data_IF_823940441220
#
_entry.id   IF_823940441220
#
_cell.length_a   1.000
_cell.length_b   1.000
_cell.length_c   1.000
_cell.angle_alpha   90.00
_cell.angle_beta   90.00
_cell.angle_gamma   90.00
#
_symmetry.space_group_name_H-M   'P 1'
#
loop_
_entity.id
_entity.type
_entity.pdbx_description
1 polymer ?
#
# COMPACT_ATOMS: atom_id res chain seq x y z
N UNK A 1 -2.82 -5.99 -14.09
CA UNK A 1 -2.49 -4.49 -13.66
C UNK A 1 -2.11 -3.67 -14.68
N UNK A 2 -1.20 -4.44 -15.94
CA UNK A 2 -0.67 -3.89 -17.28
C UNK A 2 -1.93 -3.62 -18.05
N UNK A 3 -2.84 -4.55 -18.40
CA UNK A 3 -4.29 -4.13 -19.10
C UNK A 3 -4.86 -2.97 -18.17
N UNK A 4 -4.61 -3.05 -17.32
CA UNK A 4 -5.40 -1.56 -16.53
C UNK A 4 -4.90 -0.35 -17.11
N UNK A 5 -3.55 -0.40 -16.73
CA UNK A 5 -2.64 1.01 -17.41
C UNK A 5 -2.42 1.24 -18.58
N UNK A 6 -2.62 0.07 -19.74
CA UNK A 6 -2.72 0.14 -20.73
C UNK A 6 -4.02 0.61 -21.37
N UNK A 7 -5.14 0.54 -21.18
CA UNK A 7 -6.60 0.97 -21.04
C UNK A 7 -6.63 1.82 -20.71
N UNK A 8 -6.76 2.71 -19.38
CA UNK A 8 -6.48 3.40 -18.94
C UNK A 8 -5.43 4.27 -18.45
N UNK A 9 -4.69 4.99 -19.08
CA UNK A 9 -3.07 5.47 -18.48
C UNK A 9 -3.32 6.32 -17.33
N UNK A 10 -4.47 7.01 -17.13
CA UNK A 10 -4.11 8.10 -15.80
C UNK A 10 -5.30 7.33 -14.75
N UNK A 11 -4.71 6.13 -14.88
CA UNK A 11 -6.00 4.87 -13.61
C UNK A 11 -5.17 5.17 -12.28
N UNK A 12 -6.04 5.09 -11.25
CA UNK A 12 -5.18 5.10 -9.85
C UNK A 12 -4.98 3.34 -9.46
N UNK A 13 -4.01 2.79 -9.20
CA UNK A 13 -3.69 2.23 -8.83
C UNK A 13 -3.72 1.91 -7.48
N UNK A 14 -4.07 0.74 -6.51
CA UNK A 14 -4.10 0.61 -5.09
C UNK A 14 -2.98 -0.24 -5.31
N UNK A 15 -2.45 -0.33 -4.44
CA UNK A 15 -1.12 -1.04 -4.19
C UNK A 15 -0.68 -1.40 -2.53
N UNK A 16 0.29 -2.99 -2.65
CA UNK A 16 0.02 -3.56 -1.31
C UNK A 16 1.89 -3.62 -1.53
N UNK A 17 2.28 -3.82 -0.17
CA UNK A 17 3.42 -4.49 0.26
C UNK A 17 3.68 -5.89 0.46
N UNK A 18 4.72 -6.02 1.31
CA UNK A 18 5.52 -7.36 1.55
C UNK A 18 5.48 -8.38 0.12
N UNK A 19 6.15 -9.78 0.45
CA UNK A 19 6.55 -10.50 -0.07
C UNK A 19 6.08 -11.03 -1.80
N UNK A 20 4.51 -10.97 -1.63
CA UNK A 20 3.82 -11.38 -2.42
C UNK A 20 3.74 -10.73 -4.19
N UNK A 21 3.62 -9.21 -3.80
CA UNK A 21 3.64 -8.20 -5.03
C UNK A 21 4.99 -7.88 -5.90
N UNK A 22 6.40 -8.87 -4.68
CA UNK A 22 7.55 -8.46 -5.84
C UNK A 22 7.58 -8.82 -6.87
N UNK A 23 7.08 -9.62 -7.23
CA UNK A 23 7.11 -10.42 -8.88
C UNK A 23 6.23 -10.02 -9.68
N UNK A 24 5.17 -8.71 -9.12
CA UNK A 24 4.55 -8.90 -9.83
C UNK A 24 5.09 -7.48 -10.10
N UNK A 25 5.66 -6.80 -9.36
CA UNK A 25 6.55 -5.39 -9.40
C UNK A 25 7.69 -5.20 -10.75
N UNK A 26 8.34 -6.69 -10.88
CA UNK A 26 9.69 -6.92 -11.16
C UNK A 26 9.50 -6.91 -12.43
N UNK A 27 8.31 -7.57 -12.66
CA UNK A 27 7.53 -8.20 -13.90
C UNK A 27 6.92 -6.72 -14.77
N UNK A 28 6.22 -5.81 -14.08
CA UNK A 28 5.97 -4.68 -14.46
C UNK A 28 7.24 -3.45 -14.66
N UNK A 29 8.44 -3.83 -14.10
CA UNK A 29 9.72 -3.31 -14.35
C UNK A 29 10.38 -3.56 -15.63
N UNK A 30 10.34 -4.77 -15.79
CA UNK A 30 10.54 -5.30 -17.32
C UNK A 30 10.14 -5.14 -18.51
N UNK A 31 8.40 -4.89 -18.22
CA UNK A 31 7.27 -4.57 -19.95
C UNK A 31 8.11 -3.05 -19.41
N UNK A 32 8.69 -1.88 -18.48
CA UNK A 32 8.32 -0.57 -18.78
C UNK A 32 9.91 -0.75 -19.14
N UNK A 33 10.79 -1.42 -19.44
CA UNK A 33 12.28 -0.75 -20.09
C UNK A 33 12.13 -1.45 -21.36
N UNK A 34 11.07 -2.32 -21.33
CA UNK A 34 11.09 -2.70 -23.04
C UNK A 34 10.39 -1.75 -23.77
N UNK A 35 9.32 -0.91 -23.16
CA UNK A 35 8.73 0.29 -23.82
C UNK A 35 7.39 -0.37 -24.09
N UNK A 36 6.97 -1.89 -23.44
CA UNK A 36 5.62 -2.01 -23.21
C UNK A 36 4.67 -1.13 -22.05
N UNK A 37 4.70 -0.61 -21.49
CA UNK A 37 4.06 -0.25 -20.74
C UNK A 37 4.22 1.34 -20.38
N UNK A 38 4.17 2.34 -19.76
CA UNK A 38 3.65 3.44 -19.55
C UNK A 38 3.14 3.93 -18.24
N UNK A 39 4.04 4.57 -17.12
CA UNK A 39 3.30 4.94 -15.80
C UNK A 39 3.30 6.90 -15.93
N UNK A 40 3.76 7.11 -16.99
CA UNK A 40 4.04 8.46 -16.64
C UNK A 40 2.49 9.15 -16.13
N UNK A 41 1.68 8.55 -16.30
CA UNK A 41 0.02 9.51 -16.18
C UNK A 41 -0.30 8.19 -14.69
N UNK A 42 0.20 7.50 -14.69
CA UNK A 42 -0.69 6.83 -13.24
C UNK A 42 -0.80 7.38 -11.64
N UNK A 43 -1.33 7.19 -11.05
CA UNK A 43 -1.20 7.23 -9.73
C UNK A 43 -1.72 6.17 -8.80
N UNK A 44 -0.93 6.14 -7.74
CA UNK A 44 -0.95 5.06 -7.07
C UNK A 44 -1.07 5.60 -5.64
N UNK A 45 -2.12 4.61 -4.88
CA UNK A 45 -2.17 4.52 -3.18
C UNK A 45 -1.91 3.60 -2.76
N UNK A 46 -1.24 3.72 -1.86
CA UNK A 46 -0.80 2.62 -0.88
C UNK A 46 -1.87 1.87 -0.16
N UNK A 47 -2.36 0.64 0.13
CA UNK A 47 -2.96 0.32 1.32
C UNK A 47 -2.55 0.42 2.67
N UNK A 48 -1.21 1.20 3.50
CA UNK A 48 -0.94 0.49 4.58
C UNK A 48 0.18 1.48 4.87
N UNK A 49 0.49 2.04 6.23
CA UNK A 49 2.17 2.15 6.76
C UNK A 49 2.13 1.95 8.25
N UNK A 50 3.87 1.58 7.57
CA UNK A 50 3.76 1.90 9.58
C UNK A 50 4.00 2.99 10.40
N UNK A 51 2.82 3.14 11.32
CA UNK A 51 3.03 4.61 12.14
C UNK A 51 4.50 4.71 13.14
N UNK A 52 5.33 5.90 12.80
CA UNK A 52 6.38 6.00 13.73
C UNK A 52 7.35 5.69 12.64
N UNK A 53 7.41 5.00 11.62
CA UNK A 53 8.92 5.00 10.65
C UNK A 53 8.77 6.65 10.02
N UNK A 54 10.13 6.84 9.67
CA UNK A 54 10.04 7.49 8.99
C UNK A 54 10.68 7.26 7.06
N UNK A 55 10.43 7.83 6.03
CA UNK A 55 10.81 7.65 4.44
C UNK A 55 12.03 6.71 4.18
N UNK A 56 12.98 7.64 4.88
CA UNK A 56 14.54 6.55 4.92
C UNK A 56 14.57 6.12 5.89
N UNK A 57 13.53 5.01 6.49
CA UNK A 57 13.68 3.86 7.23
C UNK A 57 13.67 2.54 6.36
N UNK A 58 14.36 1.70 6.38
CA UNK A 58 14.51 0.54 5.02
C UNK A 58 13.35 -0.22 5.50
N UNK A 59 12.48 -0.14 6.38
CA UNK A 59 11.31 -1.06 6.62
C UNK A 59 9.96 -0.39 6.57
N UNK A 60 9.97 1.30 6.46
CA UNK A 60 8.86 1.58 5.71
C UNK A 60 8.26 0.81 5.13
N UNK A 61 7.20 1.75 4.45
CA UNK A 61 6.34 0.66 3.16
C UNK A 61 7.19 2.26 2.01
N UNK A 62 7.11 2.95 2.44
CA UNK A 62 7.44 4.25 1.47
C UNK A 62 9.03 3.82 0.68
N UNK A 63 9.75 3.33 1.46
CA UNK A 63 11.39 3.06 1.29
C UNK A 63 10.96 1.48 0.34
N UNK A 64 10.36 0.34 0.55
CA UNK A 64 9.86 -0.81 0.17
C UNK A 64 9.16 -0.10 -1.58
N UNK A 65 8.13 0.62 -1.50
CA UNK A 65 7.96 0.88 -2.88
C UNK A 65 8.54 1.67 -3.48
N UNK A 66 9.56 2.23 -2.98
CA UNK A 66 10.36 3.05 -4.02
C UNK A 66 11.50 2.24 -4.42
N UNK A 67 12.01 1.28 -3.79
CA UNK A 67 13.21 -0.05 -4.13
C UNK A 67 12.50 -0.95 -5.09
N UNK A 68 11.25 -1.70 -4.60
CA UNK A 68 10.42 -1.89 -5.40
C UNK A 68 10.09 -2.12 -6.63
N UNK A 69 9.41 -0.65 -6.90
CA UNK A 69 8.53 -0.10 -8.09
C UNK A 69 8.87 1.38 -8.57
N UNK A 70 8.30 2.46 -7.49
CA UNK A 70 8.64 4.00 -8.06
C UNK A 70 9.85 4.33 -8.59
N UNK A 71 10.97 4.00 -8.10
CA UNK A 71 12.30 4.43 -8.69
C UNK A 71 12.76 3.67 -9.79
N UNK A 72 11.83 2.76 -10.45
CA UNK A 72 12.54 1.70 -11.09
C UNK A 72 11.63 2.03 -12.56
N UNK A 73 10.36 2.69 -12.39
CA UNK A 73 9.56 2.87 -13.33
C UNK A 73 9.53 4.68 -13.89
N UNK A 74 8.71 5.34 -15.09
CA UNK A 74 8.64 6.15 -14.66
C UNK A 74 7.27 6.82 -13.79
N UNK A 75 6.98 6.52 -12.83
CA UNK A 75 5.78 7.28 -11.61
C UNK A 75 6.01 8.41 -11.52
N UNK A 76 5.32 9.70 -12.00
CA UNK A 76 5.76 10.97 -11.31
C UNK A 76 5.94 10.96 -9.67
N UNK A 77 6.39 11.51 -8.57
CA UNK A 77 6.80 11.52 -7.37
C UNK A 77 5.48 12.30 -6.74
N UNK A 78 5.05 13.12 -7.11
CA UNK A 78 3.87 13.76 -6.71
C UNK A 78 2.41 12.81 -7.42
N UNK A 79 2.81 11.64 -7.86
CA UNK A 79 1.48 11.04 -8.16
C UNK A 79 1.65 9.91 -7.59
N UNK A 80 2.63 9.36 -6.02
CA UNK A 80 2.87 8.14 -5.52
C UNK A 80 2.26 8.60 -3.87
N UNK A 81 1.14 7.77 -3.42
CA UNK A 81 0.59 8.39 -2.13
C UNK A 81 0.92 7.09 -1.42
N UNK A 82 1.08 7.50 -0.39
CA UNK A 82 1.64 6.59 0.91
C UNK A 82 0.89 6.83 2.17
N UNK A 83 0.11 6.54 3.43
CA UNK A 83 0.06 7.21 4.48
C UNK A 83 1.54 7.76 5.51
N UNK A 84 1.46 8.53 5.99
CA UNK A 84 2.72 9.51 6.39
C UNK A 84 2.68 9.13 8.16
N UNK A 85 3.60 7.69 8.05
CA UNK A 85 3.89 7.24 9.31
C UNK A 85 4.57 7.98 10.39
N UNK A 86 4.90 8.93 10.14
CA UNK A 86 5.41 10.20 11.06
C UNK A 86 4.64 11.21 11.38
N UNK A 87 2.81 11.02 10.85
CA UNK A 87 1.85 11.95 11.80
C UNK A 87 1.46 11.43 12.80
N UNK A 88 1.46 12.48 13.79
CA UNK A 88 1.37 12.27 15.44
C UNK A 88 -0.06 12.05 15.09
N UNK A 89 -0.78 12.89 14.64
CA UNK A 89 -2.29 12.94 14.84
C UNK A 89 -2.94 11.77 13.56
N UNK A 90 -3.57 10.40 14.44
CA UNK A 90 -3.88 10.07 13.78
C UNK A 90 -4.84 9.45 13.10
N UNK A 91 -5.97 10.43 13.96
CA UNK A 91 -7.28 10.76 12.72
C UNK A 91 -7.23 11.76 11.97
N UNK A 92 -6.28 12.88 12.03
CA UNK A 92 -6.22 13.93 10.85
C UNK A 92 -5.51 12.60 10.04
N UNK A 93 -4.41 12.08 9.71
CA UNK A 93 -3.81 10.93 8.55
C UNK A 93 -5.00 10.05 7.95
N UNK A 94 -5.51 9.57 8.89
CA UNK A 94 -6.83 8.89 8.36
C UNK A 94 -7.75 9.55 7.68
N UNK A 95 -7.89 10.73 7.82
CA UNK A 95 -8.95 11.64 6.90
C UNK A 95 -8.59 11.98 5.65
N UNK A 96 -6.97 12.52 6.25
CA UNK A 96 -6.38 12.88 5.19
C UNK A 96 -5.88 12.41 3.67
N UNK A 97 -5.66 11.04 4.13
CA UNK A 97 -5.28 10.14 3.18
C UNK A 97 -7.05 9.35 2.77
N UNK A 98 -7.76 9.64 3.59
CA UNK A 98 -9.27 9.20 2.80
C UNK A 98 -9.86 10.15 1.89
N UNK A 99 -9.68 11.44 1.97
CA UNK A 99 -9.49 12.61 1.14
C UNK A 99 -8.90 12.79 0.17
N UNK A 100 -8.07 12.41 0.05
CA UNK A 100 -7.08 12.09 -1.18
C UNK A 100 -7.25 11.55 -1.98
N UNK A 101 -7.87 10.03 -1.29
CA UNK A 101 -8.42 8.42 -2.27
C UNK A 101 -9.13 9.20 -2.95
N UNK A 102 -10.48 9.93 -2.28
CA UNK A 102 -11.80 10.31 -3.03
C UNK A 102 -11.38 11.70 -3.97
N UNK A 103 -10.03 12.37 -3.76
CA UNK A 103 -10.01 13.36 -4.69
C UNK A 103 -9.65 13.04 -5.78
N UNK A 104 -8.67 12.09 -5.90
CA UNK A 104 -8.58 11.26 -7.10
C UNK A 104 -9.47 10.50 -8.22
N UNK A 105 -10.73 10.72 -7.17
CA UNK A 105 -12.00 10.01 -7.84
C UNK A 105 -12.29 8.09 -7.56
N UNK A 106 -11.47 7.78 -6.77
CA UNK A 106 -11.11 6.44 -5.86
C UNK A 106 -10.24 5.67 -7.02
N UNK A 107 -10.14 4.48 -6.50
CA UNK A 107 -9.20 3.51 -7.21
C UNK A 107 -9.51 2.69 -7.95
N UNK A 108 -8.90 2.89 -9.50
CA UNK A 108 -9.86 1.76 -10.56
C UNK A 108 -9.33 0.37 -10.51
N UNK A 109 -8.09 0.20 -10.28
CA UNK A 109 -7.59 -1.24 -9.45
C UNK A 109 -7.04 -1.50 -8.09
N UNK A 110 -7.53 -2.08 -7.34
CA UNK A 110 -6.93 -2.73 -5.68
C UNK A 110 -5.69 -3.90 -6.06
N UNK A 111 -4.98 -3.56 -5.84
CA UNK A 111 -4.39 -5.10 -5.74
C UNK A 111 -4.25 -5.71 -4.27
N UNK A 112 -4.34 -6.24 -3.88
CA UNK A 112 -4.06 -7.34 -2.59
C UNK A 112 -3.15 -8.31 -2.38
N UNK A 113 -2.76 -8.59 -1.10
CA UNK A 113 -2.04 -9.63 -1.27
C UNK A 113 -3.29 -10.57 0.29
N UNK A 114 -3.18 -11.72 0.80
CA UNK A 114 -3.85 -12.71 1.36
C UNK A 114 -3.00 -12.80 2.39
N UNK A 115 -2.98 -12.44 3.66
CA UNK A 115 -2.43 -13.01 4.97
C UNK A 115 -3.05 -14.29 5.21
N UNK A 116 -1.61 -15.38 6.02
CA UNK A 116 -1.86 -16.40 6.10
C UNK A 116 -3.37 -16.90 7.50
N UNK A 117 -4.03 -15.91 7.86
CA UNK A 117 -4.61 -15.83 9.06
C UNK A 117 -6.18 -15.47 8.14
N UNK A 118 -6.10 -14.78 7.10
CA UNK A 118 -7.35 -14.34 5.96
C UNK A 118 -7.28 -13.11 6.11
N UNK A 119 -5.98 -11.97 6.86
CA UNK A 119 -6.50 -10.94 7.13
C UNK A 119 -5.93 -9.77 5.42
N UNK A 120 -6.21 -8.77 5.51
CA UNK A 120 -6.12 -7.77 4.26
C UNK A 120 -5.53 -6.52 4.62
N UNK A 121 -4.23 -6.21 3.99
CA UNK A 121 -3.44 -5.18 5.07
C UNK A 121 -3.74 -5.34 6.19
N UNK A 122 -3.54 -4.37 7.18
CA UNK A 122 -3.67 -4.51 8.89
C UNK A 122 -5.52 -4.92 9.53
N UNK A 123 -5.75 -5.54 8.30
CA UNK A 123 -7.48 -5.36 8.69
C UNK A 123 -7.16 -7.12 9.03
N UNK A 124 -7.09 -7.31 10.32
CA UNK A 124 -7.64 -8.72 10.54
C UNK A 124 -9.12 -9.04 10.40
N UNK A 125 -9.16 -10.71 10.29
CA UNK A 125 -10.37 -11.36 10.53
C UNK A 125 -11.19 -10.71 12.07
N UNK A 126 -12.36 -10.30 11.63
CA UNK A 126 -13.31 -9.56 12.52
C UNK A 126 -14.78 -10.11 12.62
N UNK A 127 -16.00 -10.00 12.97
CA UNK A 127 -17.49 -10.07 12.84
C UNK A 127 -17.69 -8.25 12.64
N UNK A 128 -16.50 -8.06 12.98
CA UNK A 128 -16.88 -6.19 11.62
C UNK A 128 -15.69 -5.69 11.14
N UNK A 129 -15.65 -4.61 9.83
CA UNK A 129 -14.64 -4.23 9.62
C UNK A 129 -14.95 -2.70 9.24
N UNK A 130 -13.96 -2.05 9.82
CA UNK A 130 -13.42 -0.51 9.47
C UNK A 130 -13.61 -0.25 8.15
N UNK A 131 -14.78 0.76 7.77
CA UNK A 131 -14.94 1.42 6.44
C UNK A 131 -13.94 1.81 5.71
N UNK A 132 -13.62 3.30 6.73
CA UNK A 132 -12.51 3.65 6.06
C UNK A 132 -10.90 3.20 6.63
N UNK A 133 -10.05 4.44 6.20
CA UNK A 133 -8.30 4.55 6.87
C UNK A 133 -8.37 4.34 8.32
N UNK A 134 -7.61 4.00 8.85
CA UNK A 134 -8.13 4.04 10.41
C UNK A 134 -6.28 3.72 10.67
N UNK A 135 -5.92 3.85 12.15
CA UNK A 135 -5.01 3.63 13.13
C UNK A 135 -5.29 1.93 13.39
N UNK A 136 -4.45 1.27 13.20
CA UNK A 136 -4.60 0.25 14.14
C UNK A 136 -3.31 -0.53 14.82
N UNK A 137 -3.51 -0.94 16.00
CA UNK A 137 -2.68 -1.42 17.03
C UNK A 137 -2.24 -2.95 16.48
N UNK A 138 -0.57 -3.04 16.25
CA UNK A 138 -0.46 -4.29 15.55
C UNK A 138 -0.27 -5.62 16.77
N UNK A 139 -0.84 -6.73 16.57
CA UNK A 139 -0.99 -7.82 17.05
C UNK A 139 0.28 -8.50 17.57
N UNK A 140 0.04 -9.38 18.55
CA UNK A 140 1.81 -9.66 18.68
C UNK A 140 1.99 -11.02 17.84
N UNK A 141 1.19 -11.58 16.75
CA UNK A 141 1.66 -12.72 15.85
C UNK A 141 2.18 -11.81 14.51
N UNK A 142 1.74 -10.51 14.67
CA UNK A 142 1.83 -9.57 13.53
C UNK A 142 3.58 -9.01 13.94
N UNK A 143 4.03 -8.20 15.14
CA UNK A 143 5.10 -8.08 15.60
C UNK A 143 5.92 -9.26 15.56
N UNK A 144 5.70 -10.29 16.18
CA UNK A 144 6.50 -11.76 15.83
C UNK A 144 7.22 -11.78 15.24
N UNK A 145 6.00 -11.38 13.83
CA UNK A 145 6.31 -12.22 11.92
C UNK A 145 7.47 -10.80 11.16
N UNK A 146 7.15 -9.83 12.05
CA UNK A 146 8.05 -8.96 11.22
C UNK A 146 9.41 -8.35 12.53
N UNK A 147 9.57 -9.08 13.38
CA UNK A 147 10.70 -8.33 14.14
C UNK A 147 11.94 -8.89 13.41
N UNK A 148 12.10 -10.31 12.61
CA UNK A 148 13.28 -10.57 12.00
C UNK A 148 13.54 -9.40 10.70
N UNK A 149 12.98 -8.39 10.79
CA UNK A 149 13.21 -7.71 9.49
C UNK A 149 14.20 -6.05 10.63
N UNK A 150 14.16 -6.23 11.69
CA UNK A 150 14.02 -5.09 12.47
C UNK A 150 15.54 -5.58 13.58
N UNK A 151 16.35 -4.39 14.12
CA UNK A 151 17.30 -4.72 14.83
C UNK A 151 16.79 -5.30 16.15
N UNK A 152 15.93 -4.78 16.84
CA UNK A 152 15.30 -6.27 17.94
C UNK A 152 13.90 -5.38 17.73
N UNK A 153 13.20 -6.42 18.69
CA UNK A 153 11.60 -6.20 18.59
C UNK A 153 11.27 -5.14 19.51
N UNK A 154 11.73 -4.27 20.08
CA UNK A 154 11.87 -3.19 20.36
C UNK A 154 11.53 -2.10 19.60
N UNK A 155 12.18 -2.04 18.36
CA UNK A 155 12.10 -1.26 16.91
C UNK A 155 11.20 -1.78 16.18
N UNK A 156 10.46 -2.39 16.06
CA UNK A 156 8.94 -3.38 15.54
C UNK A 156 8.04 -2.39 15.80
N UNK A 157 7.03 -1.66 14.78
CA UNK A 157 6.56 -0.42 15.39
C UNK A 157 4.94 -1.17 15.63
N UNK A 158 4.23 -0.27 16.45
CA UNK A 158 2.82 -1.26 17.58
C UNK A 158 1.83 -0.46 16.55
N UNK A 159 1.77 0.50 16.17
CA UNK A 159 0.35 0.56 14.88
C UNK A 159 0.58 0.93 13.54
N UNK A 160 -0.27 0.89 13.19
CA UNK A 160 -0.14 1.01 11.67
C UNK A 160 -1.02 1.99 10.81
N UNK A 161 -0.99 2.85 9.63
CA UNK A 161 -2.32 3.40 9.17
C UNK A 161 -2.34 2.25 8.09
N UNK A 162 -3.60 1.72 8.08
CA UNK A 162 -4.94 0.88 7.14
C UNK A 162 -5.56 1.02 6.70
N UNK A 163 -5.76 0.97 5.22
CA UNK A 163 -7.14 1.47 4.37
C UNK A 163 -7.90 0.33 4.90
N UNK A 164 -9.25 1.42 5.09
CA UNK A 164 -10.71 0.31 5.48
C UNK A 164 -10.93 -0.79 4.38
N UNK A 165 -11.39 -1.89 5.27
CA UNK A 165 -12.71 -2.69 4.00
C UNK A 165 -13.48 -1.96 3.39
N UNK A 166 -14.10 -1.35 3.65
CA UNK A 166 -14.75 -0.34 3.10
C UNK A 166 -14.08 0.02 1.90
N UNK A 167 -13.46 1.55 1.78
CA UNK A 167 -12.54 1.78 0.85
C UNK A 167 -11.88 1.18 0.07
N UNK A 168 -11.55 -0.14 0.55
CA UNK A 168 -11.21 -1.26 -0.54
C UNK A 168 -12.21 -1.68 -1.64
N UNK A 169 -12.86 -1.97 -0.93
CA UNK A 169 -14.35 -2.69 -1.43
C UNK A 169 -14.97 -1.35 -2.29
N UNK A 170 -15.01 -0.34 -2.76
CA UNK A 170 -15.13 0.47 -3.44
C UNK A 170 -14.10 0.80 -4.53
N UNK A 171 -13.06 0.10 -4.78
CA UNK A 171 -12.23 0.24 -6.11
C UNK A 171 -13.20 -0.54 -7.22
N UNK A 172 -12.91 -0.10 -8.04
CA UNK A 172 -13.81 -0.63 -9.52
C UNK A 172 -13.31 -2.03 -10.09
N UNK A 173 -12.17 -2.32 -9.66
CA UNK A 173 -11.82 -3.41 -9.83
C UNK A 173 -10.92 -4.13 -8.41
N UNK A 174 -10.53 -5.28 -8.02
CA UNK A 174 -9.84 -5.78 -7.07
C UNK A 174 -9.07 -6.92 -7.96
N UNK A 175 -7.77 -6.96 -7.61
CA UNK A 175 -7.01 -8.33 -7.95
C UNK A 175 -6.63 -8.67 -6.70
N UNK A 176 -6.73 -10.14 -6.27
CA UNK A 176 -6.11 -10.67 -4.84
C UNK A 176 -5.58 -11.64 -5.46
N UNK A 177 -4.40 -11.39 -4.84
CA UNK A 177 -3.12 -12.70 -5.05
C UNK A 177 -2.75 -13.32 -3.96
N UNK A 178 -2.81 -14.85 -4.00
CA UNK A 178 -2.53 -15.88 -2.58
C UNK A 178 -1.41 -16.81 -3.10
#
# INVERSE_FOLDING_TARGET
ISAQVIIKPDCVLGLATGSTPIGIYDQLVEWYHKNDIDFSEVTTVNLDEYRGLTKENDQSYYYFMHTHLFDRVNIRPDHSFIPDGTCEDSEFECRRYENQIRSLGGIDMQLLGLGRNGHIGFNEPSDSFAQVTHCVDLTQSTIDANKRFFASEADVPRQAYTMGIGTILQAKKILLVA
#
